data_IF_120283662456
#
_entry.id   IF_120283662456
#
_cell.length_a   1.000
_cell.length_b   1.000
_cell.length_c   1.000
_cell.angle_alpha   90.00
_cell.angle_beta   90.00
_cell.angle_gamma   90.00
#
_symmetry.space_group_name_H-M   'P 1'
#
loop_
_entity.id
_entity.type
_entity.pdbx_description
1 polymer ?
#
# COMPACT_ATOMS: atom_id res chain seq x y z
N UNK A 1 20.64 -20.61 16.97
CA UNK A 1 21.04 -22.15 17.81
C UNK A 1 22.34 -21.47 18.53
N UNK A 2 22.20 -20.91 19.26
CA UNK A 2 23.00 -20.69 20.30
C UNK A 2 23.52 -22.01 21.44
N UNK A 3 24.95 -22.40 20.73
CA UNK A 3 25.47 -23.82 21.65
C UNK A 3 26.09 -22.86 22.77
N UNK A 4 25.57 -22.96 23.78
CA UNK A 4 26.38 -22.24 24.86
C UNK A 4 27.29 -23.68 25.72
N UNK A 5 28.32 -22.85 25.51
CA UNK A 5 29.73 -24.32 25.91
C UNK A 5 29.23 -24.59 27.50
N UNK A 6 28.49 -25.66 27.76
CA UNK A 6 27.98 -26.17 28.77
C UNK A 6 29.16 -26.94 29.75
N UNK A 7 30.84 -26.64 29.11
CA UNK A 7 31.57 -27.48 30.13
C UNK A 7 32.38 -26.59 31.00
N UNK A 8 31.25 -25.32 31.68
CA UNK A 8 31.82 -24.75 32.75
C UNK A 8 31.48 -24.59 33.48
N UNK A 9 30.33 -24.84 33.67
CA UNK A 9 29.52 -24.44 34.81
C UNK A 9 28.69 -26.25 35.05
N UNK A 10 29.59 -26.92 35.17
CA UNK A 10 29.11 -28.42 35.94
C UNK A 10 28.03 -28.48 36.35
N UNK A 11 27.28 -28.28 35.27
CA UNK A 11 25.67 -28.63 35.16
C UNK A 11 25.48 -30.33 35.99
N UNK A 12 23.98 -30.28 36.44
CA UNK A 12 23.46 -31.54 36.64
C UNK A 12 22.58 -32.15 35.57
N UNK A 13 21.94 -31.25 35.61
CA UNK A 13 20.97 -31.69 34.08
C UNK A 13 21.24 -32.25 32.57
N UNK A 14 20.84 -32.68 31.93
CA UNK A 14 21.14 -32.94 30.42
C UNK A 14 20.31 -31.75 29.32
N UNK A 15 21.42 -30.82 29.63
CA UNK A 15 20.62 -29.79 28.95
C UNK A 15 20.82 -30.11 27.55
N UNK A 16 21.60 -31.00 26.99
CA UNK A 16 21.30 -31.73 25.18
C UNK A 16 20.10 -32.12 25.24
N UNK A 17 19.74 -32.90 26.16
CA UNK A 17 18.62 -33.68 26.34
C UNK A 17 17.25 -32.77 26.32
N UNK A 18 17.29 -31.19 26.95
CA UNK A 18 16.00 -30.99 27.10
C UNK A 18 16.08 -29.73 25.92
N UNK A 19 17.21 -29.66 25.20
CA UNK A 19 16.87 -28.69 23.70
C UNK A 19 16.25 -29.47 22.29
N UNK A 20 16.95 -30.85 22.58
CA UNK A 20 16.56 -31.87 21.58
C UNK A 20 15.11 -32.22 21.73
N UNK A 21 14.67 -32.54 23.16
CA UNK A 21 12.83 -32.77 22.76
C UNK A 21 12.48 -31.19 22.97
N UNK A 22 12.59 -29.90 23.34
CA UNK A 22 12.26 -28.90 22.81
C UNK A 22 12.12 -28.53 21.54
N UNK A 23 12.92 -28.87 20.39
CA UNK A 23 13.16 -29.16 18.84
C UNK A 23 12.05 -30.06 18.78
N UNK A 24 11.79 -31.32 19.03
CA UNK A 24 11.05 -32.51 18.97
C UNK A 24 9.52 -31.68 19.00
N UNK A 25 9.33 -31.06 19.85
CA UNK A 25 7.65 -30.70 20.05
C UNK A 25 7.57 -29.40 19.00
N UNK A 26 8.23 -28.88 19.16
CA UNK A 26 8.35 -27.55 17.52
C UNK A 26 8.14 -28.39 16.49
N UNK A 27 9.01 -29.59 16.40
CA UNK A 27 8.47 -29.74 14.56
C UNK A 27 7.79 -30.71 14.31
N UNK A 28 6.98 -31.66 15.43
CA UNK A 28 6.50 -31.87 15.38
C UNK A 28 4.53 -31.27 16.14
N UNK A 29 4.78 -29.40 15.81
CA UNK A 29 3.60 -28.96 15.92
C UNK A 29 3.01 -29.06 17.50
N UNK A 30 3.50 -29.72 18.41
CA UNK A 30 2.74 -29.60 19.66
C UNK A 30 3.23 -28.23 21.12
N UNK A 31 2.61 -27.29 20.26
CA UNK A 31 2.82 -25.70 20.91
C UNK A 31 2.35 -26.04 21.78
N UNK A 32 1.34 -26.21 22.25
CA UNK A 32 0.55 -26.91 23.77
C UNK A 32 1.34 -27.32 24.35
N UNK A 33 2.17 -28.41 24.48
CA UNK A 33 2.94 -29.29 25.38
C UNK A 33 4.29 -28.22 25.88
N UNK A 34 4.89 -27.38 24.93
CA UNK A 34 6.12 -26.59 25.27
C UNK A 34 5.97 -25.98 26.60
N UNK A 35 5.05 -25.24 26.59
CA UNK A 35 5.07 -24.29 28.43
C UNK A 35 4.98 -25.34 29.75
N UNK A 36 4.11 -26.78 29.75
CA UNK A 36 4.49 -28.10 30.53
C UNK A 36 5.97 -28.87 30.83
N UNK A 37 6.25 -28.60 29.72
CA UNK A 37 7.63 -28.95 29.65
C UNK A 37 8.37 -27.91 30.21
N UNK A 38 8.47 -27.17 30.05
CA UNK A 38 9.38 -25.43 30.72
C UNK A 38 9.04 -25.46 31.78
N UNK A 39 7.85 -25.94 32.34
CA UNK A 39 7.61 -25.57 34.13
C UNK A 39 7.93 -26.73 34.70
N UNK A 40 8.21 -27.95 33.83
CA UNK A 40 8.29 -29.21 34.61
C UNK A 40 10.22 -29.18 34.66
N UNK A 41 11.07 -28.73 33.57
CA UNK A 41 12.44 -28.59 33.35
C UNK A 41 12.78 -27.72 33.73
N UNK A 42 12.41 -26.24 34.57
CA UNK A 42 12.62 -24.87 35.32
C UNK A 42 12.52 -25.89 36.93
N UNK A 43 11.22 -26.22 37.50
CA UNK A 43 11.68 -26.99 38.38
C UNK A 43 12.42 -28.01 39.38
N UNK A 44 12.95 -28.95 37.69
CA UNK A 44 14.03 -29.67 38.11
C UNK A 44 15.19 -29.56 38.39
N UNK A 45 15.60 -28.51 37.41
CA UNK A 45 16.67 -27.57 37.68
C UNK A 45 16.82 -26.62 38.91
N UNK A 46 16.02 -25.83 39.76
CA UNK A 46 15.96 -25.46 40.78
C UNK A 46 15.78 -26.67 41.61
N UNK A 47 15.57 -28.08 41.53
CA UNK A 47 15.91 -28.80 42.33
C UNK A 47 17.37 -29.74 42.67
N UNK A 48 17.94 -29.18 42.13
CA UNK A 48 18.98 -29.32 41.29
C UNK A 48 19.63 -28.87 41.50
N UNK A 49 19.76 -27.31 41.91
CA UNK A 49 20.37 -26.19 42.02
C UNK A 49 21.21 -25.98 41.10
N UNK A 50 21.12 -26.16 39.49
CA UNK A 50 21.78 -25.96 38.63
C UNK A 50 21.30 -24.62 38.02
N UNK A 51 22.14 -24.15 38.46
CA UNK A 51 22.12 -22.73 37.95
C UNK A 51 22.24 -22.52 36.21
N UNK A 52 23.04 -23.32 35.92
CA UNK A 52 23.38 -23.18 34.50
C UNK A 52 21.88 -23.76 33.50
N UNK A 53 21.18 -24.63 33.63
CA UNK A 53 20.45 -25.32 33.53
C UNK A 53 19.10 -24.37 33.40
N UNK A 54 19.10 -23.31 34.65
CA UNK A 54 18.35 -22.57 34.75
C UNK A 54 18.22 -21.51 33.90
N UNK A 55 19.14 -21.13 33.62
CA UNK A 55 19.12 -20.13 32.94
C UNK A 55 19.56 -20.14 30.91
N UNK A 56 19.40 -21.00 30.66
CA UNK A 56 19.08 -21.83 29.33
C UNK A 56 17.34 -22.08 29.24
N UNK A 57 16.89 -22.92 30.24
CA UNK A 57 15.80 -22.60 30.30
C UNK A 57 15.05 -21.48 30.19
N UNK A 58 15.27 -20.98 31.03
CA UNK A 58 14.65 -19.44 31.39
C UNK A 58 15.18 -18.54 29.81
N UNK A 59 16.06 -18.57 29.22
CA UNK A 59 16.30 -18.01 27.66
C UNK A 59 15.07 -17.93 26.87
N UNK A 60 15.05 -19.35 26.44
CA UNK A 60 14.24 -20.21 25.92
C UNK A 60 12.73 -20.13 25.95
N UNK A 61 12.34 -19.87 27.53
CA UNK A 61 11.16 -19.48 28.09
C UNK A 61 10.19 -18.01 27.37
N UNK A 62 11.76 -17.21 27.57
CA UNK A 62 11.62 -15.40 27.29
C UNK A 62 11.43 -16.14 25.49
N UNK A 63 12.11 -16.28 24.71
CA UNK A 63 11.50 -16.62 23.04
C UNK A 63 10.46 -16.91 22.96
N UNK A 64 9.77 -18.17 23.61
CA UNK A 64 8.91 -18.96 23.53
C UNK A 64 7.87 -18.18 23.81
N UNK A 65 7.54 -17.37 24.75
CA UNK A 65 6.35 -16.66 25.43
C UNK A 65 6.42 -15.36 24.53
N UNK A 66 7.44 -14.69 23.69
CA UNK A 66 7.53 -13.58 23.10
C UNK A 66 6.74 -13.88 21.94
N UNK A 67 7.20 -15.19 21.34
CA UNK A 67 6.93 -15.88 19.93
C UNK A 67 5.40 -16.00 19.81
N UNK A 68 4.82 -16.73 20.91
CA UNK A 68 3.33 -17.02 20.81
C UNK A 68 2.59 -15.64 21.86
N UNK A 69 2.89 -14.47 21.74
CA UNK A 69 2.43 -13.16 22.41
C UNK A 69 1.84 -13.09 23.60
N UNK A 70 2.76 -14.17 24.36
CA UNK A 70 2.54 -14.37 26.37
C UNK A 70 3.16 -13.23 26.41
N UNK A 71 3.11 -11.75 26.41
CA UNK A 71 4.18 -10.75 26.88
C UNK A 71 4.40 -11.02 28.62
N UNK A 72 3.44 -10.79 29.18
CA UNK A 72 3.26 -11.24 30.83
C UNK A 72 3.98 -11.93 31.17
N UNK A 73 3.98 -13.15 30.75
CA UNK A 73 5.25 -14.46 31.12
C UNK A 73 6.64 -14.37 30.60
N UNK A 74 6.60 -13.80 28.89
CA UNK A 74 7.74 -13.43 28.28
C UNK A 74 9.01 -12.61 29.48
N UNK A 75 8.33 -11.59 29.92
CA UNK A 75 8.45 -10.30 31.33
C UNK A 75 9.37 -10.75 32.37
N UNK A 76 8.25 -11.85 32.55
CA UNK A 76 8.37 -12.51 33.89
C UNK A 76 9.29 -13.60 33.77
N UNK A 77 10.06 -14.39 32.51
CA UNK A 77 11.02 -14.92 32.59
C UNK A 77 12.16 -13.93 32.43
N UNK A 78 11.74 -12.65 31.68
CA UNK A 78 13.16 -11.79 31.78
C UNK A 78 13.78 -11.57 33.51
N UNK A 79 12.52 -10.80 34.05
CA UNK A 79 13.01 -10.78 35.31
C UNK A 79 13.77 -11.67 36.39
N UNK A 80 13.15 -13.01 36.29
CA UNK A 80 13.78 -14.19 36.86
C UNK A 80 15.28 -14.35 36.02
N UNK A 81 15.05 -14.63 34.58
CA UNK A 81 16.76 -14.67 34.06
C UNK A 81 17.69 -13.93 34.84
N UNK A 82 17.37 -12.29 35.12
CA UNK A 82 18.35 -11.02 35.31
C UNK A 82 18.34 -11.40 36.47
N UNK A 83 17.72 -11.84 37.53
CA UNK A 83 17.71 -12.17 39.19
C UNK A 83 18.48 -13.20 39.49
N UNK A 84 18.93 -14.41 38.06
CA UNK A 84 19.69 -15.24 37.97
C UNK A 84 20.94 -14.90 37.99
N UNK A 85 21.39 -14.28 36.43
CA UNK A 85 22.57 -13.84 36.00
C UNK A 85 22.88 -12.69 37.52
N UNK A 86 22.71 -12.22 38.31
CA UNK A 86 22.84 -11.54 39.66
C UNK A 86 23.71 -12.49 39.90
N UNK A 87 22.92 -13.90 40.70
CA UNK A 87 23.01 -14.36 41.27
C UNK A 87 24.70 -15.53 41.16
N UNK A 88 24.33 -15.54 39.71
CA UNK A 88 25.20 -16.07 39.31
C UNK A 88 26.86 -14.94 38.83
N UNK A 89 26.86 -14.15 39.63
CA UNK A 89 28.10 -13.16 39.13
C UNK A 89 28.50 -13.27 37.91
N UNK A 90 28.04 -12.59 36.60
CA UNK A 90 28.16 -13.16 35.38
C UNK A 90 27.84 -11.37 34.69
N UNK A 91 27.33 -10.58 36.12
CA UNK A 91 27.09 -9.26 35.23
C UNK A 91 28.50 -8.66 34.47
N UNK A 92 27.97 -7.74 33.61
CA UNK A 92 28.83 -7.08 33.14
C UNK A 92 29.62 -7.70 31.87
N UNK A 93 29.50 -9.23 31.24
CA UNK A 93 30.32 -10.21 30.96
C UNK A 93 29.42 -10.34 29.20
N UNK A 94 29.95 -10.98 28.51
CA UNK A 94 29.49 -11.12 27.02
C UNK A 94 28.22 -11.92 27.15
N UNK A 95 28.20 -12.73 27.84
CA UNK A 95 27.13 -13.77 28.06
C UNK A 95 25.58 -13.04 28.97
N UNK A 96 26.30 -12.15 29.60
CA UNK A 96 24.90 -11.60 30.31
C UNK A 96 24.60 -10.41 29.12
N UNK A 97 25.29 -10.02 28.30
CA UNK A 97 24.68 -8.64 27.49
C UNK A 97 23.96 -9.55 26.20
N UNK A 98 24.60 -10.76 26.02
CA UNK A 98 23.66 -11.90 24.93
C UNK A 98 22.20 -11.75 25.69
N UNK A 99 22.11 -12.32 26.89
CA UNK A 99 20.99 -12.33 27.33
C UNK A 99 19.84 -11.60 27.66
N UNK A 100 20.54 -10.65 28.10
CA UNK A 100 20.14 -8.47 28.50
C UNK A 100 19.53 -8.29 26.58
N UNK A 101 20.35 -9.14 25.35
CA UNK A 101 19.52 -8.91 24.23
C UNK A 101 17.92 -9.40 24.20
N UNK A 102 17.70 -10.83 24.51
CA UNK A 102 16.69 -10.93 24.14
C UNK A 102 16.00 -10.74 25.47
N UNK A 103 16.04 -10.18 26.51
CA UNK A 103 15.04 -9.33 27.30
C UNK A 103 14.43 -8.17 26.89
N UNK A 104 15.95 -7.44 26.19
CA UNK A 104 15.52 -6.32 25.54
C UNK A 104 14.74 -6.11 24.17
N UNK A 105 14.54 -7.96 23.73
CA UNK A 105 13.45 -8.06 22.58
C UNK A 105 12.47 -8.40 23.00
N UNK A 106 12.12 -9.39 24.55
CA UNK A 106 11.12 -9.29 24.81
C UNK A 106 10.17 -8.09 25.50
N UNK A 107 11.10 -6.70 25.76
CA UNK A 107 10.38 -5.51 26.15
C UNK A 107 9.58 -5.03 24.89
N UNK A 108 10.37 -5.33 23.82
CA UNK A 108 10.11 -4.65 22.57
C UNK A 108 8.82 -4.78 21.96
N UNK A 109 8.47 -6.38 22.07
CA UNK A 109 7.56 -7.13 21.43
C UNK A 109 6.49 -6.58 22.51
N UNK A 110 6.53 -6.88 23.54
CA UNK A 110 5.60 -6.42 24.64
C UNK A 110 4.86 -4.57 24.09
N UNK A 111 5.71 -3.98 23.71
CA UNK A 111 5.41 -2.46 23.77
C UNK A 111 6.49 -1.61 24.61
N UNK A 112 6.66 -1.99 25.39
CA UNK A 112 8.16 -1.22 26.30
C UNK A 112 8.78 -1.03 25.59
N UNK A 113 8.47 -0.12 24.60
CA UNK A 113 9.76 0.66 23.81
C UNK A 113 11.17 1.27 24.78
N UNK A 114 10.92 1.88 25.54
CA UNK A 114 11.64 2.45 26.55
C UNK A 114 12.52 1.98 27.09
N UNK A 115 11.89 0.90 27.66
CA UNK A 115 12.62 0.15 28.81
C UNK A 115 13.52 -0.75 27.67
N UNK A 116 12.98 -1.19 26.79
CA UNK A 116 14.03 -1.92 25.77
C UNK A 116 15.13 -1.49 24.91
N UNK A 117 15.05 -0.01 24.65
CA UNK A 117 16.17 0.91 24.65
C UNK A 117 17.04 0.74 25.62
N UNK A 118 16.68 1.14 26.69
CA UNK A 118 18.17 1.39 27.80
C UNK A 118 18.70 0.00 28.15
N UNK A 119 17.78 -0.89 28.04
CA UNK A 119 18.32 -2.42 28.07
C UNK A 119 19.46 -2.63 26.81
N UNK A 120 19.27 -1.90 25.71
CA UNK A 120 20.06 -2.28 24.23
C UNK A 120 21.27 -1.17 24.69
N UNK A 121 21.33 -0.21 25.28
CA UNK A 121 22.09 1.02 25.75
C UNK A 121 23.27 0.07 26.10
N UNK A 122 22.64 -0.89 27.37
CA UNK A 122 23.40 -1.29 28.65
C UNK A 122 24.25 -2.37 27.87
N UNK A 123 23.62 -2.99 26.57
CA UNK A 123 24.16 -4.45 25.91
C UNK A 123 25.35 -3.81 25.35
N UNK A 124 25.03 -2.52 24.53
CA UNK A 124 25.85 -2.05 23.82
C UNK A 124 27.19 -1.81 24.50
N UNK A 125 27.48 -0.83 25.92
CA UNK A 125 28.30 -0.73 26.28
C UNK A 125 29.38 -1.85 27.21
N UNK A 126 28.28 -3.17 26.89
CA UNK A 126 29.35 -4.47 27.58
C UNK A 126 29.74 -4.60 25.82
N UNK A 127 29.50 -5.05 24.97
CA UNK A 127 29.56 -5.48 23.73
C UNK A 127 30.33 -4.34 23.44
N UNK A 128 30.80 -3.34 23.20
CA UNK A 128 31.75 -2.55 22.91
C UNK A 128 33.26 -2.54 23.40
N UNK A 129 33.29 -2.63 24.44
CA UNK A 129 33.89 -2.97 25.91
C UNK A 129 34.95 -4.24 25.97
N UNK A 130 34.29 -5.76 25.43
CA UNK A 130 34.73 -6.81 25.42
C UNK A 130 34.50 -7.55 24.07
N UNK A 131 34.08 -7.10 23.21
CA UNK A 131 34.31 -7.73 21.78
C UNK A 131 34.85 -6.79 21.05
N UNK A 132 35.19 -6.89 19.81
CA UNK A 132 35.55 -6.56 18.08
C UNK A 132 33.93 -6.08 17.75
N UNK A 133 34.59 -4.59 17.19
CA UNK A 133 33.48 -3.97 16.68
C UNK A 133 33.02 -4.45 15.41
N UNK A 134 34.00 -5.83 14.58
CA UNK A 134 33.57 -6.51 13.16
C UNK A 134 32.95 -7.55 13.88
N UNK A 135 32.48 -8.32 15.75
CA UNK A 135 31.64 -9.38 16.01
C UNK A 135 30.67 -9.09 15.12
N UNK A 136 29.74 -10.32 15.10
CA UNK A 136 28.79 -10.37 14.34
C UNK A 136 27.45 -10.61 15.33
N UNK A 137 28.12 -10.34 16.73
CA UNK A 137 27.19 -9.82 17.65
C UNK A 137 26.62 -8.61 17.90
N UNK A 138 27.56 -7.56 17.11
CA UNK A 138 27.16 -6.41 16.95
C UNK A 138 26.65 -5.87 15.80
N UNK A 139 26.53 -7.03 14.70
CA UNK A 139 25.62 -6.91 13.93
C UNK A 139 23.73 -7.10 14.03
N UNK A 140 23.84 -7.72 15.22
CA UNK A 140 22.58 -8.42 15.64
C UNK A 140 21.88 -7.35 16.49
N UNK A 141 22.95 -7.17 17.67
CA UNK A 141 22.11 -6.28 17.95
C UNK A 141 22.02 -4.55 17.46
N UNK A 142 22.72 -4.18 16.49
CA UNK A 142 22.19 -3.17 15.54
C UNK A 142 21.15 -3.24 14.20
N UNK A 143 20.98 -4.76 14.51
CA UNK A 143 19.56 -5.18 13.64
C UNK A 143 18.27 -4.88 14.81
N UNK A 144 18.76 -5.71 15.97
CA UNK A 144 17.42 -5.66 16.76
C UNK A 144 17.29 -3.81 17.41
N UNK A 145 18.52 -3.43 17.48
CA UNK A 145 18.31 -1.67 18.03
C UNK A 145 17.23 -1.18 16.53
N UNK A 146 17.59 -1.53 15.23
CA UNK A 146 16.91 -1.11 14.29
C UNK A 146 15.57 -0.92 13.97
N UNK A 147 15.03 -2.39 14.52
CA UNK A 147 13.53 -2.86 14.71
C UNK A 147 13.05 -1.91 16.22
N UNK A 148 13.67 -1.87 16.58
CA UNK A 148 13.00 -0.70 17.77
C UNK A 148 12.76 0.61 17.92
N UNK A 149 13.71 1.04 16.76
CA UNK A 149 13.81 2.29 16.29
C UNK A 149 12.81 2.21 14.87
N UNK A 150 12.34 1.25 14.40
CA UNK A 150 11.29 1.15 13.23
C UNK A 150 9.82 1.44 14.05
N UNK A 151 9.30 0.51 15.10
CA UNK A 151 8.51 0.55 16.21
C UNK A 151 8.62 2.08 16.75
N UNK A 152 9.39 2.62 16.89
CA UNK A 152 9.52 4.35 17.45
C UNK A 152 9.08 5.07 16.17
N UNK A 153 9.20 4.51 15.41
CA UNK A 153 8.94 5.90 14.13
C UNK A 153 10.24 6.34 13.75
N UNK A 154 10.85 5.96 14.16
CA UNK A 154 12.30 6.73 13.57
C UNK A 154 13.36 6.03 12.82
N UNK A 155 13.41 5.78 11.73
CA UNK A 155 13.41 5.31 10.86
C UNK A 155 14.93 6.07 10.32
N UNK A 156 15.30 7.38 10.21
CA UNK A 156 16.38 7.80 10.23
C UNK A 156 17.39 7.02 11.14
N UNK A 157 17.13 6.91 12.04
CA UNK A 157 17.93 5.93 13.04
C UNK A 157 18.03 4.44 12.89
N UNK A 158 16.58 3.90 12.37
CA UNK A 158 16.77 2.49 12.10
C UNK A 158 17.34 2.30 11.00
N UNK A 159 17.53 2.99 9.65
CA UNK A 159 18.77 2.82 8.62
C UNK A 159 20.15 3.23 9.20
N UNK A 160 20.35 3.74 10.33
CA UNK A 160 21.63 4.31 10.58
C UNK A 160 22.18 2.80 10.89
N UNK A 161 21.56 2.08 11.66
CA UNK A 161 21.68 0.69 12.62
C UNK A 161 22.09 -0.29 11.59
N UNK A 162 20.80 -0.26 10.70
CA UNK A 162 21.18 -1.52 9.41
C UNK A 162 22.26 -1.53 8.74
N UNK A 163 22.67 -0.22 8.34
CA UNK A 163 24.14 0.01 7.49
C UNK A 163 25.16 -0.31 8.66
N UNK A 164 25.30 -0.11 9.67
CA UNK A 164 25.96 -0.46 10.49
C UNK A 164 26.02 -2.27 10.99
N UNK A 165 24.94 -2.60 10.69
CA UNK A 165 25.00 -4.60 10.53
C UNK A 165 25.54 -4.89 9.69
N UNK A 166 24.83 -4.27 8.25
CA UNK A 166 25.28 -4.72 7.08
C UNK A 166 26.93 -4.69 6.47
N UNK A 167 27.46 -3.76 7.44
CA UNK A 167 28.81 -3.60 7.27
C UNK A 167 29.75 -4.38 7.90
N UNK A 168 29.18 -4.99 8.36
CA UNK A 168 29.66 -6.01 9.62
C UNK A 168 29.53 -7.56 8.72
N UNK A 169 28.46 -8.05 8.63
CA UNK A 169 28.07 -9.31 8.32
C UNK A 169 28.01 -9.91 6.67
N UNK A 170 29.01 -8.51 6.18
CA UNK A 170 28.51 -8.79 4.23
C UNK A 170 29.85 -9.45 4.27
N UNK A 171 30.71 -9.10 5.52
CA UNK A 171 32.20 -9.64 5.18
C UNK A 171 32.36 -10.96 5.57
N UNK A 172 31.09 -12.22 6.14
CA UNK A 172 31.62 -13.22 7.41
C UNK A 172 30.36 -14.03 5.94
N UNK A 173 31.32 -15.10 5.97
CA UNK A 173 31.08 -16.02 5.35
C UNK A 173 29.81 -16.97 5.87
N UNK A 174 28.61 -17.13 4.85
CA UNK A 174 28.02 -18.15 5.57
C UNK A 174 26.69 -17.10 5.98
N UNK A 175 26.88 -16.08 6.06
CA UNK A 175 25.34 -15.05 6.94
C UNK A 175 24.14 -14.40 5.94
N UNK A 176 24.30 -15.69 4.50
CA UNK A 176 23.39 -14.98 3.43
C UNK A 176 22.18 -14.75 3.58
N UNK A 177 21.53 -15.38 4.76
CA UNK A 177 20.35 -14.72 5.29
C UNK A 177 20.11 -13.79 6.12
N UNK A 178 21.08 -13.54 7.02
CA UNK A 178 21.48 -12.55 8.06
C UNK A 178 21.35 -11.10 6.95
N UNK A 179 22.42 -11.37 6.32
CA UNK A 179 22.37 -10.47 5.19
C UNK A 179 21.11 -9.57 4.08
N UNK A 180 20.71 -11.20 3.74
CA UNK A 180 19.41 -10.44 3.03
C UNK A 180 17.84 -10.37 3.98
N UNK A 181 18.28 -11.01 5.12
CA UNK A 181 17.15 -10.28 6.07
C UNK A 181 17.10 -8.74 6.29
N UNK A 182 18.58 -8.17 6.77
CA UNK A 182 19.31 -6.91 6.87
C UNK A 182 19.02 -6.43 6.10
N UNK A 183 19.08 -6.35 4.19
CA UNK A 183 18.45 -5.53 2.82
C UNK A 183 16.95 -5.06 3.25
N UNK A 184 16.17 -6.12 3.34
CA UNK A 184 14.65 -6.25 3.73
C UNK A 184 14.32 -5.38 4.65
N UNK A 185 14.84 -5.31 5.89
CA UNK A 185 14.67 -4.56 6.87
C UNK A 185 15.40 -2.77 6.69
N UNK A 186 16.41 -2.96 5.96
CA UNK A 186 16.75 -1.33 6.00
C UNK A 186 15.81 -0.90 4.42
N UNK A 187 15.18 -1.76 3.56
CA UNK A 187 14.22 -1.27 2.28
C UNK A 187 13.09 -0.85 3.05
N UNK A 188 12.49 -1.40 3.88
CA UNK A 188 11.48 -1.11 4.66
C UNK A 188 11.55 0.26 5.77
N UNK A 189 12.67 0.48 6.35
CA UNK A 189 12.82 1.54 6.38
C UNK A 189 13.07 2.72 5.81
N UNK A 190 13.57 2.50 4.41
CA UNK A 190 14.15 3.53 3.04
C UNK A 190 12.61 4.11 2.63
N UNK A 191 11.71 3.32 2.53
CA UNK A 191 10.27 2.94 2.39
C UNK A 191 9.71 4.72 2.75
N UNK A 192 9.73 4.47 4.61
CA UNK A 192 9.26 5.21 4.90
C UNK A 192 9.93 6.51 4.72
N UNK A 193 10.91 6.75 4.56
CA UNK A 193 11.63 7.92 4.26
C UNK A 193 11.47 8.45 2.97
N UNK A 194 11.09 8.43 2.08
CA UNK A 194 10.84 8.13 0.66
C UNK A 194 11.72 8.54 -0.32
N UNK A 195 12.68 7.15 -0.04
CA UNK A 195 13.58 6.77 -0.70
C UNK A 195 13.38 4.89 -1.50
N UNK A 196 12.46 5.48 -1.66
CA UNK A 196 11.92 4.11 -2.73
C UNK A 196 12.79 2.95 -3.43
N UNK A 197 13.84 4.01 -4.41
CA UNK A 197 14.49 3.81 -5.41
C UNK A 197 15.67 2.81 -4.83
N UNK A 198 16.41 3.81 -3.59
CA UNK A 198 17.43 2.80 -2.69
C UNK A 198 16.60 1.44 -2.37
N UNK A 199 15.29 1.50 -1.87
CA UNK A 199 14.98 0.69 -1.35
C UNK A 199 14.89 -0.87 -2.34
N UNK A 200 14.43 -0.50 -3.26
CA UNK A 200 14.40 -1.48 -4.63
C UNK A 200 15.56 -2.04 -4.81
N UNK A 201 16.77 -1.51 -5.02
CA UNK A 201 18.32 -2.07 -4.98
C UNK A 201 18.44 -2.98 -3.83
N UNK A 202 18.21 -2.49 -2.20
CA UNK A 202 18.54 -3.51 -1.32
C UNK A 202 18.00 -4.96 -1.62
N UNK A 203 16.30 -4.40 -2.03
CA UNK A 203 15.28 -5.87 -2.05
C UNK A 203 16.15 -6.88 -3.44
N UNK A 204 15.86 -6.31 -4.60
CA UNK A 204 16.75 -7.12 -5.53
C UNK A 204 18.06 -7.87 -4.96
N UNK A 205 18.91 -7.30 -4.25
CA UNK A 205 19.90 -7.58 -3.42
C UNK A 205 19.89 -9.02 -2.36
N UNK A 206 18.40 -8.85 -1.72
CA UNK A 206 17.79 -10.03 -1.23
C UNK A 206 16.94 -10.67 -1.64
N UNK A 207 16.01 -10.68 -2.28
CA UNK A 207 15.55 -11.36 -3.70
C UNK A 207 16.46 -12.49 -4.13
N UNK A 208 17.67 -11.84 -4.62
CA UNK A 208 18.67 -12.76 -5.35
C UNK A 208 19.32 -13.68 -4.67
N UNK A 209 19.42 -13.64 -2.97
CA UNK A 209 20.08 -14.65 -2.02
C UNK A 209 18.91 -15.61 -1.67
N UNK A 210 17.72 -14.98 -1.34
CA UNK A 210 16.62 -15.78 -1.15
C UNK A 210 15.87 -17.00 -2.50
N UNK A 211 16.00 -16.71 -3.30
CA UNK A 211 15.69 -17.28 -4.40
C UNK A 211 16.87 -18.58 -5.00
N UNK A 212 17.89 -18.81 -4.23
CA UNK A 212 18.48 -19.80 -4.16
C UNK A 212 17.63 -20.88 -2.88
N UNK A 213 17.81 -22.06 -3.86
CA UNK A 213 17.09 -22.98 -3.11
C UNK A 213 17.06 -23.44 -1.85
N UNK A 214 18.56 -23.19 -1.59
CA UNK A 214 19.07 -23.64 -0.28
C UNK A 214 19.23 -22.36 0.91
N UNK A 215 18.28 -21.21 0.41
CA UNK A 215 18.15 -20.34 1.44
C UNK A 215 16.71 -20.17 1.73
N UNK A 216 15.88 -20.49 0.80
CA UNK A 216 14.02 -19.91 1.02
C UNK A 216 13.86 -20.21 2.50
N UNK A 217 13.37 -19.22 2.81
CA UNK A 217 12.98 -19.25 4.43
C UNK A 217 11.57 -18.37 4.68
N UNK A 218 11.10 -18.39 5.58
CA UNK A 218 10.19 -17.12 5.78
C UNK A 218 10.33 -16.12 5.95
N UNK A 219 11.50 -15.67 6.06
CA UNK A 219 11.81 -14.42 5.56
C UNK A 219 11.68 -13.52 4.33
N UNK A 220 11.88 -14.82 3.09
CA UNK A 220 11.35 -14.63 1.57
C UNK A 220 10.13 -14.19 1.45
N UNK A 221 9.18 -14.38 1.90
CA UNK A 221 7.84 -13.61 1.46
C UNK A 221 7.81 -12.11 2.06
N UNK A 222 8.23 -12.00 3.45
CA UNK A 222 8.28 -10.67 4.29
C UNK A 222 9.34 -9.94 2.77
N UNK A 223 10.26 -10.08 1.81
CA UNK A 223 10.90 -9.64 0.70
C UNK A 223 10.27 -9.16 0.12
N UNK A 224 9.49 -10.53 -0.30
CA UNK A 224 8.61 -9.99 -1.72
C UNK A 224 7.50 -9.25 -1.24
N UNK A 225 6.64 -9.23 -0.24
CA UNK A 225 5.64 -8.32 0.20
C UNK A 225 6.33 -6.80 0.44
N UNK A 226 7.79 -6.78 0.77
CA UNK A 226 8.41 -5.19 0.96
C UNK A 226 8.69 -4.61 -0.32
N UNK A 227 9.09 -5.81 -1.15
CA UNK A 227 8.90 -5.66 -2.99
C UNK A 227 7.88 -5.05 -3.59
N UNK A 228 6.98 -5.18 -3.18
CA UNK A 228 5.74 -5.05 -3.52
C UNK A 228 5.11 -3.69 -3.12
N UNK A 229 5.31 -3.28 -1.59
CA UNK A 229 4.99 -1.89 -1.33
C UNK A 229 6.19 -1.39 -2.26
N UNK A 230 7.59 -1.36 -2.43
CA UNK A 230 7.97 -0.11 -3.13
C UNK A 230 7.26 -0.29 -4.51
N UNK A 231 7.20 -1.37 -5.49
CA UNK A 231 6.33 -1.30 -6.33
C UNK A 231 4.95 -0.19 -6.46
N UNK A 232 4.80 -0.56 -5.35
CA UNK A 232 3.09 0.23 -5.19
C UNK A 232 3.35 2.06 -4.82
N UNK A 233 4.68 2.40 -4.12
CA UNK A 233 5.49 3.51 -4.07
C UNK A 233 5.38 4.21 -5.51
N UNK A 234 6.30 3.22 -6.68
CA UNK A 234 6.52 3.56 -7.43
C UNK A 234 5.56 3.63 -8.77
N UNK A 235 4.20 3.50 -8.52
CA UNK A 235 2.98 3.37 -8.99
C UNK A 235 3.16 2.37 -10.38
N UNK A 236 4.33 0.91 -9.82
CA UNK A 236 4.09 -0.12 -10.99
C UNK A 236 3.39 -1.14 -10.45
N UNK A 237 1.75 -0.96 -10.53
CA UNK A 237 1.20 -1.46 -9.56
C UNK A 237 0.86 -2.66 -9.96
N UNK A 238 0.82 -3.47 -11.23
CA UNK A 238 0.87 -4.84 -11.85
C UNK A 238 2.12 -5.82 -11.11
N UNK A 239 3.17 -5.30 -11.13
CA UNK A 239 4.57 -5.80 -11.49
C UNK A 239 3.97 -6.00 -8.91
N UNK A 240 3.73 -5.13 -8.53
CA UNK A 240 3.24 -5.31 -7.25
C UNK A 240 2.03 -6.83 -6.98
N UNK A 241 1.47 -6.67 -7.71
CA UNK A 241 0.06 -7.67 -7.70
C UNK A 241 1.02 -8.89 -7.56
N UNK A 242 1.69 -9.18 -8.86
CA UNK A 242 2.74 -10.32 -8.82
C UNK A 242 3.37 -10.44 -7.67
N UNK A 243 4.60 -9.97 -6.89
CA UNK A 243 4.72 -9.93 -6.01
C UNK A 243 3.88 -10.49 -4.82
N UNK A 244 2.67 -9.61 -4.74
CA UNK A 244 2.01 -10.10 -3.48
C UNK A 244 1.32 -11.75 -3.90
N UNK A 245 1.09 -12.22 -5.30
CA UNK A 245 0.39 -13.57 -5.47
C UNK A 245 2.12 -14.11 -5.01
N UNK A 246 2.76 -13.97 -5.44
CA UNK A 246 4.05 -14.81 -5.15
C UNK A 246 4.36 -15.20 -3.55
N UNK A 247 3.97 -13.77 -3.00
CA UNK A 247 4.00 -13.73 -1.30
C UNK A 247 2.74 -15.02 -0.70
N UNK A 248 2.15 -14.98 -1.38
CA UNK A 248 0.76 -15.57 -0.30
C UNK A 248 1.29 -17.18 0.21
N UNK A 249 1.49 -17.96 -1.16
CA UNK A 249 1.35 -19.43 -1.30
C UNK A 249 2.59 -19.85 -0.23
N UNK A 250 3.84 -18.47 -0.07
CA UNK A 250 5.29 -18.72 0.43
C UNK A 250 5.09 -18.26 2.09
N UNK A 251 3.85 -17.76 2.32
CA UNK A 251 3.28 -17.24 3.60
C UNK A 251 2.47 -18.36 4.11
N UNK A 252 1.44 -18.87 3.41
CA UNK A 252 0.42 -19.87 3.98
C UNK A 252 1.34 -21.22 4.18
N UNK A 253 2.46 -21.48 3.27
CA UNK A 253 3.27 -22.59 3.93
C UNK A 253 4.14 -22.85 5.45
N UNK A 254 4.69 -21.43 5.11
CA UNK A 254 5.91 -21.04 6.42
C UNK A 254 4.70 -20.78 7.85
N UNK A 255 3.87 -20.27 7.38
CA UNK A 255 3.72 -19.32 8.75
C UNK A 255 1.60 -19.49 8.79
N UNK A 256 1.25 -20.21 7.90
CA UNK A 256 -0.43 -20.56 8.08
C UNK A 256 -1.30 -19.44 7.20
N UNK A 257 -2.46 -19.45 7.21
CA UNK A 257 -3.35 -18.21 7.14
C UNK A 257 -3.66 -17.65 8.39
N UNK A 258 -3.17 -17.10 9.08
CA UNK A 258 -2.70 -15.79 10.20
C UNK A 258 -2.90 -14.57 9.59
N UNK A 259 -1.99 -13.56 10.57
CA UNK A 259 -2.09 -12.31 10.07
C UNK A 259 -1.62 -12.05 9.32
N UNK A 260 -0.41 -12.43 9.06
CA UNK A 260 0.50 -12.04 7.66
C UNK A 260 -0.47 -12.30 6.63
N UNK A 261 -0.77 -13.45 6.49
CA UNK A 261 -1.54 -13.88 5.03
C UNK A 261 -2.55 -12.57 4.82
N UNK A 262 -3.73 -12.37 6.14
CA UNK A 262 -4.55 -11.67 5.84
C UNK A 262 -4.29 -9.93 5.25
N UNK A 263 -3.11 -9.60 5.78
CA UNK A 263 -2.71 -8.54 5.91
C UNK A 263 -2.01 -8.14 3.98
N UNK A 264 -1.57 -9.31 3.93
CA UNK A 264 -0.57 -9.33 2.54
C UNK A 264 -2.28 -9.31 1.23
N UNK A 265 -2.87 -10.45 2.05
CA UNK A 265 -4.26 -10.38 0.18
C UNK A 265 -5.07 -9.38 0.66
N UNK A 266 -5.03 -8.39 1.87
CA UNK A 266 -5.88 -6.70 1.39
C UNK A 266 -5.14 -5.81 1.10
N UNK A 267 -3.88 -6.13 0.94
CA UNK A 267 -2.81 -5.00 0.29
C UNK A 267 -2.90 -5.48 -1.25
N UNK A 268 -3.28 -6.74 -1.38
CA UNK A 268 -3.50 -7.55 -2.98
C UNK A 268 -4.33 -6.86 -3.63
N UNK A 269 -5.52 -6.67 -2.86
CA UNK A 269 -7.25 -6.25 -3.46
C UNK A 269 -6.92 -4.75 -3.28
N UNK A 270 -6.24 -4.09 -2.53
CA UNK A 270 -6.05 -2.28 -2.65
C UNK A 270 -5.04 -2.10 -3.94
N UNK A 271 -4.26 -3.26 -4.45
CA UNK A 271 -3.36 -2.78 -5.91
C UNK A 271 -4.54 -3.31 -7.18
N UNK A 272 -5.27 -4.03 -6.54
CA UNK A 272 -5.87 -4.30 -7.88
C UNK A 272 -7.06 -3.66 -8.02
N UNK A 273 -7.73 -2.70 -6.92
CA UNK A 273 -8.53 -1.37 -7.24
C UNK A 273 -7.79 -0.52 -7.85
N UNK A 274 -6.36 -0.13 -7.37
CA UNK A 274 -5.79 1.15 -8.12
C UNK A 274 -5.92 0.37 -9.87
N UNK A 275 -5.10 -0.95 -9.86
CA UNK A 275 -4.78 -1.41 -11.29
C UNK A 275 -6.09 -0.77 -12.16
N UNK A 276 -7.78 -1.67 -11.53
CA UNK A 276 -8.64 -0.92 -12.02
C UNK A 276 -9.07 0.70 -12.08
N UNK A 277 -8.82 1.17 -10.96
CA UNK A 277 -8.42 2.77 -11.21
C UNK A 277 -7.94 3.72 -12.47
N UNK A 278 -6.78 2.61 -12.72
CA UNK A 278 -5.76 3.34 -13.53
C UNK A 278 -6.52 2.84 -15.16
N UNK A 279 -7.03 2.04 -15.14
CA UNK A 279 -7.75 1.40 -16.28
C UNK A 279 -8.60 1.75 -16.74
N UNK A 280 -9.72 2.38 -16.04
CA UNK A 280 -10.86 3.02 -15.65
C UNK A 280 -10.80 3.48 -17.14
N UNK A 281 -11.12 3.31 -17.94
CA UNK A 281 -11.66 4.13 -19.35
C UNK A 281 -12.42 5.27 -19.23
N UNK A 282 -12.30 6.77 -19.16
CA UNK A 282 -13.24 7.67 -19.31
C UNK A 282 -14.73 7.21 -19.82
N UNK A 283 -15.40 7.65 -19.03
CA UNK A 283 -17.10 7.98 -19.68
C UNK A 283 -16.85 9.15 -21.05
N UNK A 284 -18.06 8.80 -21.50
CA UNK A 284 -17.96 10.04 -22.42
C UNK A 284 -18.14 11.16 -22.18
N UNK A 285 -18.70 11.50 -20.73
CA UNK A 285 -19.04 12.64 -20.25
C UNK A 285 -17.91 13.34 -19.49
N UNK A 286 -17.20 12.09 -18.64
CA UNK A 286 -15.28 12.43 -17.76
C UNK A 286 -14.87 12.87 -18.97
N UNK A 287 -14.71 12.47 -19.85
CA UNK A 287 -13.87 12.39 -21.25
C UNK A 287 -14.03 13.96 -21.76
N UNK A 288 -15.56 14.36 -21.96
CA UNK A 288 -16.10 15.01 -22.51
C UNK A 288 -15.83 17.22 -21.59
N UNK A 289 -15.99 16.76 -20.40
CA UNK A 289 -15.77 17.68 -19.16
C UNK A 289 -14.16 17.88 -19.62
N UNK A 290 -13.31 17.13 -18.98
CA UNK A 290 -11.77 16.86 -18.72
C UNK A 290 -11.40 17.76 -20.09
N UNK A 291 -11.79 17.56 -21.49
CA UNK A 291 -11.48 18.30 -22.25
C UNK A 291 -12.01 19.98 -22.56
N UNK A 292 -13.13 19.95 -22.13
CA UNK A 292 -13.38 21.07 -21.76
C UNK A 292 -12.84 22.05 -21.09
N UNK A 293 -12.42 21.46 -19.47
CA UNK A 293 -12.07 22.15 -18.37
C UNK A 293 -10.14 22.50 -19.33
N UNK A 294 -9.60 21.80 -19.69
CA UNK A 294 -8.53 21.57 -20.30
C UNK A 294 -8.20 22.31 -21.53
N UNK A 295 -8.85 22.77 -22.23
CA UNK A 295 -8.99 23.29 -23.79
C UNK A 295 -9.85 24.33 -23.61
N UNK A 296 -11.22 24.11 -23.73
CA UNK A 296 -12.30 24.93 -23.92
C UNK A 296 -12.64 26.26 -23.25
N UNK A 297 -12.16 25.97 -21.41
CA UNK A 297 -12.24 27.24 -21.07
C UNK A 297 -11.64 28.03 -21.11
N UNK A 298 -10.14 27.65 -21.77
CA UNK A 298 -9.08 28.87 -22.21
C UNK A 298 -9.46 29.48 -23.54
N UNK A 299 -10.14 29.05 -24.33
CA UNK A 299 -10.46 28.94 -25.44
C UNK A 299 -11.74 29.86 -25.21
N UNK A 300 -12.68 30.08 -25.15
CA UNK A 300 -13.82 30.79 -24.34
C UNK A 300 -13.10 31.92 -23.68
N UNK A 301 -12.61 31.69 -22.46
CA UNK A 301 -12.08 33.33 -22.13
C UNK A 301 -10.74 33.93 -22.92
N UNK A 302 -10.47 33.40 -23.65
CA UNK A 302 -9.29 34.78 -24.87
C UNK A 302 -9.93 35.04 -25.55
N UNK A 303 -11.16 34.02 -25.92
CA UNK A 303 -11.55 34.67 -27.45
C UNK A 303 -12.86 35.25 -27.50
N UNK A 304 -13.41 35.30 -26.30
CA UNK A 304 -14.74 35.46 -26.13
C UNK A 304 -15.34 36.16 -24.92
N UNK A 305 -14.07 36.77 -24.32
CA UNK A 305 -14.01 36.91 -22.52
C UNK A 305 -15.69 38.08 -22.40
N UNK A 306 -16.07 38.79 -23.34
CA UNK A 306 -17.39 39.89 -23.34
C UNK A 306 -18.41 38.89 -23.50
N UNK A 307 -18.97 37.62 -24.23
CA UNK A 307 -19.57 36.78 -24.47
C UNK A 307 -19.71 35.35 -22.88
N UNK A 308 -18.85 35.33 -22.82
CA UNK A 308 -18.27 34.32 -21.85
C UNK A 308 -19.50 33.66 -21.18
N UNK A 309 -20.33 34.54 -20.38
CA UNK A 309 -21.73 34.61 -19.12
C UNK A 309 -22.74 34.07 -20.14
N UNK A 310 -22.55 33.82 -21.52
CA UNK A 310 -23.95 33.72 -22.26
C UNK A 310 -23.64 32.49 -22.90
N UNK A 311 -22.59 31.84 -23.20
CA UNK A 311 -22.04 30.86 -23.45
C UNK A 311 -22.24 29.36 -22.47
N UNK A 312 -23.19 28.47 -22.37
CA UNK A 312 -23.80 27.46 -21.54
C UNK A 312 -23.03 26.56 -22.19
N UNK A 313 -22.06 25.67 -22.02
CA UNK A 313 -21.66 24.23 -22.03
C UNK A 313 -21.87 23.05 -21.50
N UNK A 314 -21.71 22.43 -21.97
CA UNK A 314 -22.29 20.93 -21.63
C UNK A 314 -21.91 19.36 -22.59
N UNK A 315 -22.23 18.16 -22.22
CA UNK A 315 -22.43 17.46 -23.26
C UNK A 315 -23.74 16.67 -23.39
N UNK A 316 -25.02 16.63 -23.89
CA UNK A 316 -26.36 16.83 -23.79
C UNK A 316 -26.46 16.59 -25.09
N UNK A 317 -27.75 15.80 -25.41
CA UNK A 317 -28.10 15.28 -27.20
C UNK A 317 -27.79 13.66 -27.24
N UNK A 318 -28.12 13.67 -28.72
CA UNK A 318 -27.37 12.22 -28.98
C UNK A 318 -25.82 11.64 -28.80
N UNK A 319 -26.18 10.40 -28.27
CA UNK A 319 -25.31 9.87 -28.41
C UNK A 319 -25.36 8.74 -26.73
N UNK A 320 -25.05 7.35 -27.29
CA UNK A 320 -24.75 6.57 -26.63
C UNK A 320 -24.37 6.81 -25.07
N UNK A 321 -23.00 7.60 -25.28
CA UNK A 321 -22.58 8.10 -24.03
C UNK A 321 -22.70 8.89 -23.69
N UNK A 322 -23.79 9.89 -23.72
CA UNK A 322 -24.86 10.55 -23.00
C UNK A 322 -25.50 10.25 -22.20
N UNK A 323 -26.15 8.99 -22.52
CA UNK A 323 -26.89 7.90 -21.45
C UNK A 323 -26.52 7.37 -20.64
N UNK A 324 -25.21 7.71 -20.72
CA UNK A 324 -24.26 6.64 -19.71
C UNK A 324 -23.92 4.97 -20.44
N UNK A 325 -24.43 4.71 -21.43
CA UNK A 325 -23.59 3.66 -22.16
C UNK A 325 -22.23 3.81 -22.58
N UNK A 326 -21.34 3.67 -21.51
CA UNK A 326 -20.40 3.51 -22.10
C UNK A 326 -19.19 2.32 -22.50
N UNK A 327 -20.17 0.96 -22.57
CA UNK A 327 -19.56 -0.49 -22.65
C UNK A 327 -18.43 -0.36 -24.57
N UNK A 328 -17.99 -1.25 -24.29
CA UNK A 328 -16.74 -0.91 -25.27
C UNK A 328 -17.96 -1.25 -26.83
N UNK A 329 -18.97 -1.83 -26.55
CA UNK A 329 -19.94 -1.76 -27.62
C UNK A 329 -21.07 -0.99 -28.16
N UNK A 330 -21.23 0.13 -27.40
CA UNK A 330 -21.67 1.11 -27.47
C UNK A 330 -20.34 2.64 -27.63
N UNK A 331 -18.97 2.47 -27.64
CA UNK A 331 -17.92 3.42 -28.28
C UNK A 331 -17.83 2.93 -29.79
N UNK A 332 -18.90 3.87 -30.62
CA UNK A 332 -19.16 3.49 -32.01
C UNK A 332 -18.03 4.21 -32.35
N UNK A 333 -18.27 4.98 -33.93
CA UNK A 333 -17.30 5.95 -34.30
C UNK A 333 -17.77 7.27 -34.38
N UNK A 334 -18.31 7.78 -33.25
CA UNK A 334 -18.75 9.21 -32.92
C UNK A 334 -17.88 8.72 -31.47
N UNK A 335 -17.46 8.01 -31.08
CA UNK A 335 -17.11 8.61 -29.86
C UNK A 335 -15.59 9.35 -29.43
N UNK A 336 -15.30 10.28 -28.35
CA UNK A 336 -14.49 11.03 -28.60
C UNK A 336 -14.34 12.45 -27.91
N UNK A 337 -13.37 12.90 -27.47
CA UNK A 337 -13.05 14.78 -27.53
C UNK A 337 -13.98 15.80 -28.00
N UNK A 338 -15.02 16.22 -27.67
CA UNK A 338 -15.47 16.77 -27.69
C UNK A 338 -16.74 17.35 -26.78
N UNK A 339 -17.45 18.88 -26.96
CA UNK A 339 -18.28 19.18 -25.80
C UNK A 339 -19.09 20.47 -26.60
N UNK A 340 -20.73 20.29 -26.69
CA UNK A 340 -21.21 21.56 -27.00
C UNK A 340 -21.21 22.63 -25.88
N UNK A 341 -22.05 23.75 -26.96
CA UNK A 341 -21.87 25.68 -26.66
C UNK A 341 -23.33 25.61 -27.18
N UNK A 342 -23.59 26.37 -26.04
CA UNK A 342 -25.51 26.57 -26.67
C UNK A 342 -25.41 28.28 -26.11
N UNK A 343 -25.79 29.26 -27.14
CA UNK A 343 -25.97 30.11 -27.46
C UNK A 343 -27.55 30.80 -27.77
N UNK A 344 -27.95 31.74 -27.28
CA UNK A 344 -28.90 32.45 -28.10
C UNK A 344 -28.91 32.63 -29.08
N UNK A 345 -30.03 33.07 -30.17
CA UNK A 345 -29.89 33.59 -31.43
C UNK A 345 -29.25 34.67 -31.81
N UNK A 346 -29.57 35.97 -30.61
CA UNK A 346 -28.96 37.16 -30.85
C UNK A 346 -27.21 37.38 -30.55
N UNK A 347 -26.70 36.13 -29.81
CA UNK A 347 -25.48 35.55 -29.44
C UNK A 347 -24.96 35.26 -30.67
N UNK A 348 -25.42 33.80 -31.53
CA UNK A 348 -25.22 33.74 -32.44
C UNK A 348 -25.19 34.40 -33.65
N UNK A 349 -25.85 35.16 -34.02
CA UNK A 349 -25.49 36.22 -35.37
C UNK A 349 -24.50 36.85 -34.65
N UNK A 350 -23.56 37.32 -33.57
CA UNK A 350 -22.87 38.44 -33.44
C UNK A 350 -21.10 37.22 -33.42
N UNK A 351 -21.25 35.81 -32.95
CA UNK A 351 -19.98 35.41 -32.71
C UNK A 351 -19.98 33.86 -32.99
N UNK A 352 -21.33 33.16 -33.65
CA UNK A 352 -21.45 32.17 -33.53
C UNK A 352 -20.60 31.10 -34.71
N UNK A 353 -20.61 31.94 -35.45
CA UNK A 353 -19.40 31.37 -36.98
C UNK A 353 -18.11 30.96 -36.08
N UNK A 354 -17.38 32.56 -35.61
CA UNK A 354 -16.74 32.37 -35.28
C UNK A 354 -15.51 31.42 -34.03
N UNK A 355 -17.06 31.41 -32.91
CA UNK A 355 -16.67 30.47 -32.10
C UNK A 355 -16.56 29.18 -32.69
N UNK A 356 -17.91 28.59 -33.35
CA UNK A 356 -17.43 27.23 -34.23
C UNK A 356 -16.18 27.32 -34.96
N UNK A 357 -15.38 28.07 -35.33
CA UNK A 357 -14.46 27.90 -36.00
C UNK A 357 -13.05 27.86 -35.15
N UNK A 358 -13.08 28.35 -33.70
CA UNK A 358 -12.32 28.60 -32.52
C UNK A 358 -12.40 27.24 -31.50
N UNK A 359 -13.42 26.33 -31.56
CA UNK A 359 -13.98 25.39 -31.36
C UNK A 359 -13.22 24.16 -32.41
N UNK A 360 -13.45 24.43 -33.84
CA UNK A 360 -12.75 23.78 -34.82
C UNK A 360 -11.16 23.32 -35.07
N UNK A 361 -10.54 24.12 -34.20
CA UNK A 361 -8.99 24.21 -33.80
C UNK A 361 -8.55 23.47 -32.71
N UNK A 362 -9.43 22.95 -31.56
CA UNK A 362 -9.48 22.52 -30.57
C UNK A 362 -8.37 20.67 -31.22
N UNK A 363 -7.49 20.52 -30.09
CA UNK A 363 -7.16 19.24 -30.93
C UNK A 363 -7.90 17.85 -30.43
N UNK A 364 -8.51 17.38 -31.96
CA UNK A 364 -8.67 15.87 -32.02
C UNK A 364 -8.47 14.33 -31.22
N UNK A 365 -8.04 14.58 -31.16
CA UNK A 365 -7.14 13.71 -30.01
C UNK A 365 -6.75 14.33 -28.61
N UNK A 366 -7.32 12.98 -27.69
CA UNK A 366 -6.95 13.78 -26.55
C UNK A 366 -7.03 12.15 -25.20
N UNK A 367 -6.07 12.46 -24.21
CA UNK A 367 -5.89 10.98 -23.33
C UNK A 367 -5.81 9.58 -24.50
N UNK A 368 -5.38 9.73 -25.62
CA UNK A 368 -5.34 8.31 -26.23
C UNK A 368 -6.78 8.46 -27.40
N UNK A 369 -7.64 9.42 -27.46
CA UNK A 369 -8.81 9.28 -27.58
C UNK A 369 -9.06 9.49 -29.08
N UNK A 370 -9.39 9.52 -30.57
CA UNK A 370 -9.30 10.34 -31.76
C UNK A 370 -11.00 10.30 -31.76
N UNK A 371 -11.68 11.77 -31.89
CA UNK A 371 -12.93 11.71 -32.08
C UNK A 371 -12.69 11.55 -33.94
N UNK A 372 -13.48 10.73 -34.14
CA UNK A 372 -13.44 10.95 -36.07
C UNK A 372 -15.12 11.90 -36.14
N UNK A 373 -14.88 12.54 -37.31
CA UNK A 373 -16.09 13.26 -37.75
C UNK A 373 -16.62 12.88 -38.91
N UNK A 374 -17.74 12.11 -38.78
CA UNK A 374 -18.31 11.52 -39.71
C UNK A 374 -19.80 12.48 -39.85
N UNK A 375 -20.85 11.71 -40.71
CA UNK A 375 -21.41 12.67 -41.44
C UNK A 375 -23.00 12.13 -40.39
N UNK A 376 -22.51 11.33 -39.94
CA UNK A 376 -23.77 11.22 -38.91
C UNK A 376 -23.40 11.94 -37.50
N UNK A 377 -22.43 12.29 -37.18
CA UNK A 377 -21.93 13.28 -36.45
C UNK A 377 -22.06 14.83 -35.96
N UNK A 378 -22.39 15.04 -37.22
CA UNK A 378 -23.01 16.54 -37.74
C UNK A 378 -23.60 16.72 -37.08
N UNK A 379 -23.17 18.26 -36.18
CA UNK A 379 -23.98 18.90 -35.23
C UNK A 379 -24.24 18.36 -33.60
N UNK A 380 -23.86 16.98 -33.28
CA UNK A 380 -23.52 16.63 -31.81
C UNK A 380 -22.80 17.56 -31.09
N UNK A 381 -21.42 17.81 -31.43
CA UNK A 381 -20.64 18.59 -30.29
C UNK A 381 -20.33 20.14 -31.20
N UNK A 382 -20.15 21.14 -30.86
CA UNK A 382 -19.37 22.26 -31.11
C UNK A 382 -20.86 23.24 -30.53
N UNK A 383 -21.08 24.26 -31.87
CA UNK A 383 -21.99 25.57 -31.38
C UNK A 383 -23.26 25.40 -31.68
N UNK A 384 -24.33 25.45 -31.24
CA UNK A 384 -25.84 25.51 -31.17
C UNK A 384 -26.78 26.90 -30.98
N UNK A 385 -27.27 27.19 -31.49
CA UNK A 385 -28.40 28.02 -30.75
C UNK A 385 -29.32 27.28 -30.28
N UNK A 386 -29.76 27.41 -29.08
CA UNK A 386 -30.42 26.68 -27.51
C UNK A 386 -31.78 26.64 -28.11
N UNK A 387 -32.65 27.46 -28.65
CA UNK A 387 -33.82 27.52 -28.85
C UNK A 387 -33.58 26.09 -29.96
N UNK A 388 -32.89 26.08 -31.33
CA UNK A 388 -32.96 25.57 -32.08
C UNK A 388 -32.69 24.21 -31.53
N UNK A 389 -31.64 23.69 -30.57
CA UNK A 389 -31.60 22.37 -29.91
C UNK A 389 -32.44 22.06 -29.35
N UNK A 390 -33.49 22.71 -28.62
CA UNK A 390 -34.41 21.82 -27.76
C UNK A 390 -35.81 21.93 -29.25
N UNK A 391 -36.10 22.91 -30.17
CA UNK A 391 -37.11 23.01 -31.37
C UNK A 391 -36.85 21.42 -31.59
N UNK A 392 -35.81 21.19 -32.21
CA UNK A 392 -35.01 19.84 -33.31
C UNK A 392 -35.62 18.30 -32.61
N UNK A 393 -35.32 18.31 -30.97
CA UNK A 393 -36.45 17.08 -30.12
C UNK A 393 -37.66 17.02 -29.87
N UNK A 394 -38.10 18.56 -29.73
CA UNK A 394 -39.45 18.49 -28.53
C UNK A 394 -40.27 19.09 -29.64
N UNK A 395 -40.35 20.16 -30.27
CA UNK A 395 -41.25 21.18 -31.39
C UNK A 395 -41.09 22.45 -30.69
N UNK A 396 -40.38 22.81 -29.25
CA UNK A 396 -40.60 24.03 -28.96
C UNK A 396 -39.18 24.40 -28.03
N UNK A 397 -38.63 25.32 -28.53
CA UNK A 397 -37.48 25.83 -28.53
C UNK A 397 -37.11 26.59 -27.13
N UNK A 398 -38.86 27.17 -26.45
CA UNK A 398 -38.65 27.38 -25.23
C UNK A 398 -39.11 26.78 -23.88
N UNK A 399 -39.49 25.29 -24.53
CA UNK A 399 -40.13 24.49 -23.43
C UNK A 399 -41.32 24.58 -22.99
N UNK A 400 -42.22 25.43 -24.00
CA UNK A 400 -43.49 26.00 -23.28
C UNK A 400 -44.00 24.87 -24.49
N UNK A 401 -44.97 23.47 -24.21
CA UNK A 401 -46.11 22.63 -25.01
C UNK A 401 -47.11 22.41 -24.38
N UNK A 402 -47.89 22.69 -25.21
CA UNK A 402 -49.55 21.86 -25.09
C UNK A 402 -49.43 20.62 -24.56
N UNK A 403 -51.03 20.91 -23.72
CA UNK A 403 -51.19 19.24 -23.37
C UNK A 403 -51.04 18.00 -24.01
N UNK A 404 -51.48 18.21 -25.08
CA UNK A 404 -51.56 17.76 -26.76
C UNK A 404 -50.08 17.20 -27.37
N UNK A 405 -49.56 18.17 -27.11
CA UNK A 405 -47.94 18.17 -27.48
C UNK A 405 -47.18 17.39 -26.66
N UNK A 406 -47.35 17.43 -25.27
CA UNK A 406 -46.67 16.89 -24.24
C UNK A 406 -47.07 15.19 -24.30
N UNK A 407 -48.52 14.48 -24.61
CA UNK A 407 -48.88 13.41 -24.83
C UNK A 407 -48.36 12.72 -25.83
N UNK A 408 -48.13 13.32 -27.00
CA UNK A 408 -47.53 13.11 -27.92
C UNK A 408 -46.17 13.11 -28.44
N UNK A 409 -45.66 13.49 -27.52
CA UNK A 409 -44.00 13.79 -27.15
C UNK A 409 -43.53 12.08 -26.85
N UNK A 410 -42.26 11.46 -27.60
CA UNK A 410 -41.58 9.99 -27.55
C UNK A 410 -41.10 10.57 -26.72
N UNK A 411 -41.23 9.62 -25.17
CA UNK A 411 -40.19 9.74 -24.04
C UNK A 411 -38.62 9.98 -24.28
N UNK A 412 -38.03 8.98 -25.60
CA UNK A 412 -36.74 9.20 -25.93
C UNK A 412 -36.19 10.84 -26.25
N UNK A 413 -37.64 11.85 -26.99
CA UNK A 413 -36.89 12.82 -27.09
C UNK A 413 -36.74 13.88 -26.10
N UNK A 414 -37.51 13.67 -24.49
CA UNK A 414 -37.34 13.95 -23.53
C UNK A 414 -36.23 13.87 -23.01
N UNK A 415 -35.80 12.31 -22.73
CA UNK A 415 -34.66 12.04 -22.54
C UNK A 415 -33.29 12.66 -23.15
N UNK A 416 -33.14 12.88 -24.59
CA UNK A 416 -32.43 12.99 -24.97
C UNK A 416 -31.82 14.82 -24.67
N UNK A 417 -33.13 16.03 -24.67
CA UNK A 417 -32.72 17.13 -24.13
C UNK A 417 -32.61 17.42 -22.67
N UNK A 418 -32.79 16.04 -22.05
CA UNK A 418 -32.10 16.02 -20.24
C UNK A 418 -31.36 15.39 -19.85
N UNK A 419 -30.61 14.51 -20.85
CA UNK A 419 -29.75 13.42 -20.61
C UNK A 419 -28.29 14.25 -20.48
N UNK A 420 -26.99 13.45 -19.76
CA UNK A 420 -25.71 14.27 -19.75
C UNK A 420 -25.56 15.33 -18.71
N UNK A 421 -24.66 16.46 -19.30
CA UNK A 421 -24.26 16.92 -17.94
C UNK A 421 -23.93 18.56 -18.41
N UNK A 422 -24.33 19.20 -17.77
CA UNK A 422 -24.12 21.08 -18.27
C UNK A 422 -23.04 20.98 -17.34
N UNK A 423 -21.81 21.42 -17.97
CA UNK A 423 -20.54 21.81 -17.08
C UNK A 423 -20.55 23.42 -16.73
N UNK A 424 -21.22 24.43 -17.35
CA UNK A 424 -21.26 25.79 -17.07
C UNK A 424 -22.66 26.28 -17.97
N UNK A 425 -23.08 27.05 -16.97
CA UNK A 425 -24.41 27.99 -17.96
C UNK A 425 -24.61 29.15 -16.63
N UNK A 426 -23.96 30.31 -16.78
CA UNK A 426 -23.61 31.13 -16.04
C UNK A 426 -24.79 31.80 -15.91
N UNK A 427 -25.85 32.34 -16.92
CA UNK A 427 -27.26 32.51 -16.89
C UNK A 427 -28.28 32.08 -16.70
N UNK A 428 -27.84 30.58 -16.86
CA UNK A 428 -28.90 29.89 -16.16
C UNK A 428 -30.29 29.87 -18.17
N UNK A 429 -30.01 30.25 -18.69
CA UNK A 429 -30.51 29.63 -19.96
C UNK A 429 -30.65 28.75 -20.53
N UNK A 430 -30.10 27.65 -21.00
CA UNK A 430 -29.78 26.27 -21.08
C UNK A 430 -30.68 25.72 -19.97
N UNK A 431 -30.61 25.71 -19.07
CA UNK A 431 -30.69 24.75 -17.92
C UNK A 431 -32.23 25.34 -17.78
N UNK A 432 -32.78 26.20 -17.73
CA UNK A 432 -34.17 26.90 -17.52
C UNK A 432 -35.32 26.26 -18.34
N UNK A 433 -34.43 26.07 -19.57
CA UNK A 433 -35.28 25.34 -20.39
C UNK A 433 -35.25 24.23 -20.48
N UNK A 434 -34.22 23.18 -19.88
CA UNK A 434 -34.04 21.78 -19.09
C UNK A 434 -35.11 21.04 -18.31
N UNK A 435 -35.08 22.42 -17.51
CA UNK A 435 -35.99 21.93 -16.08
C UNK A 435 -37.21 21.79 -16.48
N UNK A 436 -37.54 22.47 -17.66
CA UNK A 436 -39.15 22.43 -17.65
C UNK A 436 -39.56 21.30 -18.81
N UNK A 437 -38.82 20.48 -18.85
CA UNK A 437 -38.71 19.24 -19.88
C UNK A 437 -38.12 18.36 -18.48
N UNK A 438 -37.71 18.26 -17.13
CA UNK A 438 -36.95 17.80 -16.19
C UNK A 438 -38.53 17.17 -15.68
N UNK A 439 -39.31 18.26 -15.19
CA UNK A 439 -40.96 18.67 -14.35
C UNK A 439 -41.72 18.64 -15.26
N UNK A 440 -41.94 17.36 -16.02
CA UNK A 440 -43.31 17.00 -16.52
C UNK A 440 -44.39 17.31 -15.93
N UNK A 441 -45.91 17.81 -16.83
CA UNK A 441 -46.33 18.36 -16.07
C UNK A 441 -47.35 16.71 -15.20
#
# INVERSE_FOLDING_TARGET
MFIYGSDRLGGKMDINGFIEELDSLYTERRINDVEPFFNESIEQAKKENDLAAQFTILNEMMGFFRDTSQFEKSIKACNDCIELMKKMGIEGTVDYATSLQNVANAYRAAGKLAESLEVYKEVFSIYNENIPSDDYRMASLNNNIALLYQEMNDFPMAVQHLKKALSIIEKIEGMDIEVATTYTNLAASLIEINQASQAEDYLKKALEIFDRDEVKNFHYSGALCAMASVKCSLNQYEEAAKLYEKALPEIEANMGRGSAYNITKENLAKVFDKIKEEKKELTGIELAKSFYEEYGKDMIHNNFSEYEDKIAVGFVGEGSERFGFDDVYSRDHDFGPGFCMWITEDVYEKIGEKLQDEYNKLPKSYKGITRVDTIMAEGRVGVCVVEDFYKKYTGSGDGNLTLEQWINLEDYKIATVTNGEVFRDDLGYFSKIRRKFENQP
#
